data_IF_296555803833
#
_entry.id   IF_296555803833
#
_cell.length_a   1.000
_cell.length_b   1.000
_cell.length_c   1.000
_cell.angle_alpha   90.00
_cell.angle_beta   90.00
_cell.angle_gamma   90.00
#
_symmetry.space_group_name_H-M   'P 1'
#
loop_
_entity.id
_entity.type
_entity.pdbx_description
1 polymer ?
#
# COMPACT_ATOMS: atom_id res chain seq x y z
N UNK A 1 12.47 -12.39 5.87
CA UNK A 1 11.89 -11.17 6.75
C UNK A 1 10.89 -10.50 5.87
N UNK A 2 10.01 -10.47 5.89
CA UNK A 2 9.10 -9.77 5.06
C UNK A 2 8.63 -8.29 4.80
N UNK A 3 8.69 -7.28 4.32
CA UNK A 3 8.67 -6.19 4.54
C UNK A 3 7.51 -5.52 5.54
N UNK A 4 6.53 -6.57 5.31
CA UNK A 4 5.71 -6.05 7.07
C UNK A 4 6.08 -6.31 8.24
N UNK A 5 7.04 -7.65 8.40
CA UNK A 5 7.27 -7.85 9.74
C UNK A 5 8.37 -7.19 10.23
N UNK A 6 8.71 -6.36 9.11
CA UNK A 6 10.28 -5.40 9.02
C UNK A 6 9.28 -4.07 9.68
N UNK A 7 8.52 -3.69 9.14
CA UNK A 7 7.23 -2.65 9.85
C UNK A 7 6.88 -2.69 10.99
N UNK A 8 6.32 -3.90 11.20
CA UNK A 8 5.63 -3.91 12.34
C UNK A 8 7.24 -4.13 13.47
N UNK A 9 8.44 -4.19 13.02
CA UNK A 9 9.43 -4.70 14.26
C UNK A 9 10.27 -2.97 14.38
N UNK A 10 9.64 -2.40 13.47
CA UNK A 10 10.04 -0.64 13.38
C UNK A 10 8.86 -0.01 14.43
N UNK A 11 8.09 -0.57 13.78
CA UNK A 11 6.78 -0.04 15.28
C UNK A 11 6.84 -0.24 16.46
N UNK A 12 7.14 -1.91 16.83
CA UNK A 12 6.90 -1.70 17.87
C UNK A 12 8.20 -0.98 19.04
N UNK A 13 9.42 -0.65 18.04
CA UNK A 13 10.80 0.42 18.33
C UNK A 13 10.20 1.41 18.91
N UNK A 14 9.32 1.73 18.00
CA UNK A 14 8.47 3.40 18.05
C UNK A 14 8.09 3.53 19.22
N UNK A 15 7.37 2.36 19.36
CA UNK A 15 6.33 2.25 20.74
C UNK A 15 7.32 2.09 22.12
N UNK A 16 8.23 1.34 22.02
CA UNK A 16 8.89 1.10 23.09
C UNK A 16 9.58 2.27 23.19
N UNK A 17 10.48 3.36 22.44
CA UNK A 17 11.21 4.58 23.26
C UNK A 17 10.10 5.05 23.19
N UNK A 18 9.08 5.37 22.75
CA UNK A 18 8.00 6.40 23.32
C UNK A 18 7.45 6.39 24.91
N UNK A 19 7.84 5.08 25.37
CA UNK A 19 7.22 4.54 26.37
C UNK A 19 8.67 4.97 27.46
N UNK A 20 9.74 5.13 27.23
CA UNK A 20 11.13 5.25 27.78
C UNK A 20 11.19 7.06 27.79
N UNK A 21 10.32 7.32 26.69
CA UNK A 21 10.61 9.06 26.50
C UNK A 21 9.78 9.67 27.94
N UNK A 22 8.69 8.77 27.83
CA UNK A 22 7.59 8.99 28.87
C UNK A 22 7.81 9.10 30.34
N UNK A 23 8.71 7.82 30.47
CA UNK A 23 9.59 7.76 31.72
C UNK A 23 10.39 8.97 32.27
N UNK A 24 11.39 8.81 31.45
CA UNK A 24 12.84 9.82 31.82
C UNK A 24 13.04 11.00 31.21
N UNK A 25 12.16 11.24 30.07
CA UNK A 25 12.16 12.42 29.35
C UNK A 25 13.22 12.93 28.39
N UNK A 26 13.90 11.42 28.10
CA UNK A 26 15.73 11.74 27.62
C UNK A 26 15.29 11.53 25.95
N UNK A 27 15.55 13.13 25.67
CA UNK A 27 16.11 13.14 24.29
C UNK A 27 16.58 12.09 23.12
N UNK A 28 17.25 11.83 23.67
CA UNK A 28 17.51 10.61 22.90
C UNK A 28 16.57 9.45 22.53
N UNK A 29 15.81 9.00 23.47
CA UNK A 29 14.80 8.34 23.43
C UNK A 29 13.57 9.07 22.40
N UNK A 30 13.61 10.19 22.85
CA UNK A 30 12.51 10.66 21.61
C UNK A 30 12.96 10.59 20.21
N UNK A 31 14.06 11.24 20.28
CA UNK A 31 14.86 11.00 18.68
C UNK A 31 14.89 9.51 17.99
N UNK A 32 14.92 8.30 19.00
CA UNK A 32 14.98 7.11 18.49
C UNK A 32 13.63 6.86 18.34
N UNK A 33 12.39 6.95 19.08
CA UNK A 33 11.36 7.28 18.80
C UNK A 33 10.74 7.55 17.42
N UNK A 34 10.96 8.62 16.98
CA UNK A 34 10.85 9.56 15.65
C UNK A 34 11.09 8.63 14.24
N UNK A 35 12.66 8.48 14.25
CA UNK A 35 13.34 7.51 13.51
C UNK A 35 12.95 6.25 12.99
N UNK A 36 11.81 5.56 14.14
CA UNK A 36 11.56 4.52 14.16
C UNK A 36 10.21 4.39 13.37
N UNK A 37 9.36 5.71 13.83
CA UNK A 37 8.02 5.76 13.53
C UNK A 37 8.14 6.02 11.99
N UNK A 38 9.20 7.13 11.88
CA UNK A 38 9.59 7.32 9.78
C UNK A 38 9.92 6.16 8.97
N UNK A 39 10.30 5.69 9.94
CA UNK A 39 11.18 3.86 9.23
C UNK A 39 9.91 3.35 8.96
N UNK A 40 8.60 3.03 9.69
CA UNK A 40 7.27 2.04 9.91
C UNK A 40 6.84 2.90 8.61
N UNK A 41 6.26 4.47 8.55
CA UNK A 41 5.69 4.98 7.89
C UNK A 41 6.22 4.78 6.64
N UNK A 42 7.61 4.97 6.38
CA UNK A 42 7.96 4.46 4.78
C UNK A 42 7.81 3.22 4.24
N UNK A 43 8.01 2.00 5.27
CA UNK A 43 7.59 1.31 4.83
C UNK A 43 5.96 0.95 4.75
N UNK A 44 5.45 1.05 5.36
CA UNK A 44 3.49 1.26 4.97
C UNK A 44 3.89 2.27 3.63
N UNK A 45 3.67 3.32 3.48
CA UNK A 45 4.54 3.61 1.77
C UNK A 45 4.46 2.56 0.64
N UNK A 46 5.37 2.17 1.06
CA UNK A 46 6.12 1.33 0.23
C UNK A 46 4.92 -0.10 -0.27
N UNK A 47 4.66 -0.72 0.72
CA UNK A 47 3.68 -1.84 1.00
C UNK A 47 2.33 -1.38 -0.13
N UNK A 48 1.93 -0.35 0.62
CA UNK A 48 0.90 0.64 -0.58
C UNK A 48 1.19 0.77 -1.80
N UNK A 49 2.19 1.11 -2.07
CA UNK A 49 3.11 1.20 -3.62
C UNK A 49 3.10 -0.40 -4.49
N UNK A 50 3.66 -1.09 -3.82
CA UNK A 50 3.44 -2.51 -4.33
C UNK A 50 2.19 -3.12 -4.25
N UNK A 51 1.04 -2.90 -3.75
CA UNK A 51 -0.05 -3.44 -3.68
C UNK A 51 -0.76 -2.80 -4.85
N UNK A 52 -0.99 -0.96 -5.29
CA UNK A 52 -0.87 -0.17 -6.56
C UNK A 52 -0.41 -0.55 -7.75
N UNK A 53 1.03 -1.22 -7.51
CA UNK A 53 1.74 -1.58 -8.82
C UNK A 53 0.69 -2.83 -9.13
N UNK A 54 0.85 -4.31 -8.40
CA UNK A 54 -0.10 -5.36 -8.84
C UNK A 54 -1.65 -5.11 -9.37
N UNK A 55 -2.44 -4.00 -8.76
CA UNK A 55 -3.52 -3.82 -9.27
C UNK A 55 -3.73 -2.87 -10.11
N UNK A 56 -2.47 -2.30 -11.15
CA UNK A 56 -2.47 -1.46 -12.04
C UNK A 56 -1.69 -2.26 -12.74
N UNK A 57 -1.36 -3.20 -13.36
CA UNK A 57 -0.87 -4.83 -13.70
C UNK A 57 -2.04 -5.28 -13.94
N UNK A 58 -2.44 -5.61 -12.72
CA UNK A 58 -3.93 -6.82 -13.30
C UNK A 58 -5.06 -5.70 -14.08
N UNK A 59 -4.91 -4.22 -13.83
CA UNK A 59 -5.80 -3.87 -14.97
C UNK A 59 -5.46 -3.61 -16.35
N UNK A 60 -4.40 -3.69 -16.25
CA UNK A 60 -3.18 -3.44 -17.74
C UNK A 60 -3.46 -4.67 -18.63
N UNK A 61 -3.77 -5.74 -17.63
CA UNK A 61 -3.98 -6.72 -18.75
C UNK A 61 -5.39 -6.90 -19.08
N UNK A 62 -6.51 -6.91 -18.44
CA UNK A 62 -8.07 -6.80 -18.78
C UNK A 62 -8.05 -5.46 -19.98
N UNK A 63 -7.11 -4.71 -19.92
CA UNK A 63 -7.65 -3.92 -20.03
C UNK A 63 -6.76 -4.05 -21.93
N UNK A 64 -5.56 -5.20 -22.06
CA UNK A 64 -5.20 -5.54 -23.13
C UNK A 64 -5.98 -6.26 -24.00
N UNK A 65 -6.62 -7.55 -23.16
CA UNK A 65 -7.75 -8.68 -23.41
C UNK A 65 -8.95 -7.83 -23.65
N UNK A 66 -9.16 -6.42 -24.35
CA UNK A 66 -10.58 -6.17 -24.81
C UNK A 66 -9.98 -6.47 -26.16
N UNK A 67 -10.88 -6.53 -26.80
CA UNK A 67 -11.16 -6.45 -28.33
C UNK A 67 -11.75 -5.39 -29.05
N UNK A 68 -10.84 -4.43 -29.73
CA UNK A 68 -11.83 -3.41 -29.95
C UNK A 68 -12.14 -3.31 -31.08
N UNK A 69 -12.05 -4.52 -31.92
CA UNK A 69 -13.03 -4.73 -33.17
C UNK A 69 -14.14 -5.90 -32.82
N UNK A 70 -14.34 -5.73 -31.54
CA UNK A 70 -15.51 -6.76 -31.24
C UNK A 70 -17.01 -6.01 -31.72
N UNK A 71 -17.08 -6.97 -32.83
CA UNK A 71 -18.59 -6.44 -33.52
C UNK A 71 -19.50 -6.73 -33.03
N UNK A 72 -19.53 -7.48 -31.88
CA UNK A 72 -20.75 -7.85 -31.22
C UNK A 72 -21.39 -7.15 -30.16
N UNK A 73 -20.60 -6.29 -29.62
CA UNK A 73 -20.79 -4.61 -28.79
C UNK A 73 -20.91 -5.21 -27.18
N UNK A 74 -20.25 -6.19 -26.44
CA UNK A 74 -19.71 -6.62 -25.65
C UNK A 74 -18.69 -5.78 -25.27
N UNK A 75 -17.86 -4.73 -25.86
CA UNK A 75 -16.68 -4.27 -25.50
C UNK A 75 -16.72 -3.40 -24.48
N UNK A 76 -18.31 -2.56 -25.15
CA UNK A 76 -18.60 -1.23 -24.25
C UNK A 76 -19.21 -1.81 -22.81
N UNK A 77 -19.73 -3.03 -22.77
CA UNK A 77 -20.26 -3.82 -21.68
C UNK A 77 -19.14 -3.97 -21.04
N UNK A 78 -17.71 -4.03 -21.11
CA UNK A 78 -16.32 -5.12 -20.75
C UNK A 78 -16.13 -3.50 -19.99
N UNK A 79 -15.96 -2.50 -20.81
CA UNK A 79 -14.90 -1.34 -20.60
C UNK A 79 -16.12 -0.65 -19.26
N UNK A 80 -17.52 -0.57 -19.61
CA UNK A 80 -17.93 -0.58 -18.20
C UNK A 80 -18.15 -1.14 -16.68
N UNK A 81 -17.91 -2.61 -17.01
CA UNK A 81 -17.80 -3.48 -15.96
C UNK A 81 -16.07 -3.21 -15.13
N UNK A 82 -14.95 -2.72 -15.83
CA UNK A 82 -13.75 -2.33 -15.39
C UNK A 82 -14.09 -1.04 -14.61
N UNK A 83 -14.68 0.07 -15.33
CA UNK A 83 -14.76 1.15 -14.85
C UNK A 83 -15.73 1.20 -13.57
N UNK A 84 -16.56 0.01 -13.33
CA UNK A 84 -17.20 0.05 -12.12
C UNK A 84 -16.53 -0.29 -11.06
N UNK A 85 -15.51 -1.24 -11.30
CA UNK A 85 -14.99 -2.54 -10.48
C UNK A 85 -12.68 -1.35 -9.80
N UNK A 86 -12.96 -0.04 -10.56
CA UNK A 86 -11.98 0.99 -10.12
C UNK A 86 -12.94 1.34 -9.26
N UNK A 87 -13.81 2.22 -9.82
CA UNK A 87 -14.17 3.39 -8.65
C UNK A 87 -14.98 2.65 -7.20
N UNK A 88 -14.84 1.27 -7.45
CA UNK A 88 -15.55 0.19 -6.12
C UNK A 88 -13.61 0.13 -5.47
N UNK A 89 -12.78 0.29 -6.00
CA UNK A 89 -11.28 0.20 -5.37
C UNK A 89 -11.30 -1.32 -5.35
N UNK A 90 -11.65 -2.47 -6.31
CA UNK A 90 -11.90 -3.81 -6.46
C UNK A 90 -11.09 -3.91 -7.60
N UNK A 91 -9.78 -3.55 -7.53
CA UNK A 91 -8.85 -3.94 -8.48
C UNK A 91 -7.95 -5.13 -7.69
N UNK A 92 -8.84 -6.27 -7.97
CA UNK A 92 -8.40 -8.02 -7.24
C UNK A 92 -9.19 -8.37 -8.39
#
# INVERSE_FOLDING_TARGET
MSIEKLRDKYQEKADYYWECYQMDGQASALRAHERNEELADALTKAINAGVISEELAVLKIAVLDLDPDDEHGDLVTAVKRLQKRVREGKVI
#
